data_IF_599757726426
#
_entry.id   IF_599757726426
#
_cell.length_a   1.000
_cell.length_b   1.000
_cell.length_c   1.000
_cell.angle_alpha   90.00
_cell.angle_beta   90.00
_cell.angle_gamma   90.00
#
_symmetry.space_group_name_H-M   'P 1'
#
loop_
_entity.id
_entity.type
_entity.pdbx_description
1 polymer ?
#
# COMPACT_ATOMS: atom_id res chain seq x y z
N UNK A 1 19.69 -17.79 -8.66
CA UNK A 1 18.41 -18.25 -8.30
C UNK A 1 18.13 -18.99 -6.98
N UNK A 2 18.99 -19.70 -6.42
CA UNK A 2 18.56 -20.12 -4.73
C UNK A 2 18.61 -18.61 -3.79
N UNK A 3 19.62 -17.27 -4.07
CA UNK A 3 19.77 -16.46 -3.52
C UNK A 3 18.11 -15.29 -3.78
N UNK A 4 17.89 -14.94 -5.01
CA UNK A 4 16.74 -14.32 -5.20
C UNK A 4 15.17 -14.82 -4.88
N UNK A 5 15.53 -15.92 -4.20
CA UNK A 5 13.83 -16.71 -3.74
C UNK A 5 13.96 -16.23 -2.42
N UNK A 6 15.62 -16.52 -1.44
CA UNK A 6 15.66 -16.17 -0.49
C UNK A 6 15.22 -14.80 -0.08
N UNK A 7 15.96 -13.89 -0.97
CA UNK A 7 15.60 -12.63 -0.77
C UNK A 7 13.91 -11.93 -0.86
N UNK A 8 14.10 -12.38 -1.86
CA UNK A 8 12.19 -12.25 -1.84
C UNK A 8 11.14 -12.52 -0.74
N UNK A 9 11.46 -13.52 -0.36
CA UNK A 9 11.21 -14.53 0.68
C UNK A 9 11.06 -13.39 1.98
N UNK A 10 12.58 -13.23 2.13
CA UNK A 10 12.73 -12.50 4.06
C UNK A 10 12.51 -10.88 3.68
N UNK A 11 12.29 -10.37 2.70
CA UNK A 11 11.93 -9.00 2.40
C UNK A 11 10.18 -9.53 2.19
N UNK A 12 9.70 -9.95 1.68
CA UNK A 12 8.26 -9.99 1.45
C UNK A 12 7.72 -10.44 3.02
N UNK A 13 8.11 -11.78 4.20
CA UNK A 13 7.54 -11.95 5.13
C UNK A 13 7.33 -10.61 6.27
N UNK A 14 8.71 -10.15 5.84
CA UNK A 14 8.85 -8.79 7.42
C UNK A 14 7.95 -7.76 6.76
N UNK A 15 7.83 -7.30 5.10
CA UNK A 15 7.13 -6.18 4.82
C UNK A 15 5.85 -6.86 4.96
N UNK A 16 5.25 -7.66 4.72
CA UNK A 16 4.22 -8.41 4.20
C UNK A 16 2.78 -8.15 5.49
N UNK A 17 3.05 -8.06 6.76
CA UNK A 17 2.31 -7.43 7.75
C UNK A 17 2.05 -5.83 7.80
N UNK A 18 2.82 -4.89 7.49
CA UNK A 18 3.20 -3.86 7.73
C UNK A 18 2.35 -3.49 6.32
N UNK A 19 2.79 -3.29 5.11
CA UNK A 19 2.18 -3.26 3.53
C UNK A 19 0.36 -3.26 4.15
N UNK A 20 0.16 -4.84 4.40
CA UNK A 20 -1.37 -5.03 4.32
C UNK A 20 -1.88 -4.28 5.16
N UNK A 21 -1.54 -3.80 6.73
CA UNK A 21 -1.66 -2.41 7.68
C UNK A 21 -2.01 -1.58 6.82
N UNK A 22 -1.55 -0.69 5.94
CA UNK A 22 -1.50 0.05 5.05
C UNK A 22 -2.51 -0.04 4.16
N UNK A 23 -2.23 -1.01 3.54
CA UNK A 23 -3.16 -1.18 2.14
C UNK A 23 -4.85 -1.42 2.08
N UNK A 24 -4.84 -2.62 3.79
CA UNK A 24 -6.38 -2.20 4.22
C UNK A 24 -6.67 -0.76 4.85
N UNK A 25 -6.35 0.41 5.46
CA UNK A 25 -6.64 1.55 5.61
C UNK A 25 -6.48 2.39 4.95
N UNK A 26 -5.90 1.95 3.85
CA UNK A 26 -5.78 3.01 2.38
C UNK A 26 -6.85 2.62 1.57
N UNK A 27 -7.61 1.08 1.65
CA UNK A 27 -8.86 0.68 1.11
C UNK A 27 -10.14 1.13 1.68
N UNK A 28 -9.85 1.06 2.92
CA UNK A 28 -10.95 1.62 3.84
C UNK A 28 -11.73 3.34 3.22
N UNK A 29 -10.46 3.99 2.71
CA UNK A 29 -10.66 5.45 2.90
C UNK A 29 -11.33 5.40 1.50
N UNK A 30 -11.02 4.78 0.41
CA UNK A 30 -11.96 4.67 -0.91
C UNK A 30 -13.09 4.30 -0.92
N UNK A 31 -13.89 3.61 0.01
CA UNK A 31 -15.15 3.35 0.46
C UNK A 31 -15.70 3.75 1.17
N UNK A 32 -15.04 4.66 1.84
CA UNK A 32 -16.10 6.05 2.71
C UNK A 32 -15.70 7.40 2.81
N UNK A 33 -16.62 7.73 1.72
CA UNK A 33 -16.24 9.32 0.84
C UNK A 33 -16.08 10.49 2.40
N UNK A 34 -17.05 10.12 3.32
CA UNK A 34 -16.70 11.20 4.77
C UNK A 34 -15.60 11.34 5.16
N UNK A 35 -15.11 12.43 4.38
CA UNK A 35 -13.18 12.73 4.88
C UNK A 35 -13.39 13.39 6.35
N UNK A 36 -12.46 13.11 7.43
CA UNK A 36 -12.10 13.76 8.41
C UNK A 36 -11.63 15.12 8.03
N UNK A 37 -11.84 16.02 8.25
CA UNK A 37 -11.23 17.85 8.36
C UNK A 37 -9.76 17.67 9.17
N UNK A 38 -10.14 17.44 10.18
CA UNK A 38 -8.96 17.42 11.09
C UNK A 38 -8.77 16.07 11.34
N UNK A 39 -7.27 15.62 12.22
CA UNK A 39 -6.82 14.47 12.32
C UNK A 39 -7.65 14.88 14.18
N UNK A 40 -8.09 15.80 15.16
CA UNK A 40 -8.32 16.04 16.46
C UNK A 40 -10.39 15.67 16.28
N UNK A 41 -10.91 15.35 15.02
CA UNK A 41 -11.73 14.58 15.17
C UNK A 41 -12.28 13.31 15.15
N UNK A 42 -10.82 12.83 15.00
CA UNK A 42 -10.50 11.12 15.18
C UNK A 42 -11.26 10.11 16.73
N UNK A 43 -12.40 10.60 16.56
CA UNK A 43 -12.78 9.86 18.35
C UNK A 43 -12.62 8.22 18.28
N UNK A 44 -13.35 7.55 17.29
CA UNK A 44 -12.80 5.95 17.48
C UNK A 44 -11.70 5.77 16.67
N UNK A 45 -11.24 4.33 17.02
CA UNK A 45 -10.20 4.02 16.40
C UNK A 45 -10.15 3.72 15.26
N UNK A 46 -11.16 2.97 14.27
CA UNK A 46 -11.46 3.11 13.46
C UNK A 46 -10.96 4.42 12.11
N UNK A 47 -11.52 5.58 12.67
CA UNK A 47 -11.42 6.83 12.54
C UNK A 47 -9.94 7.12 12.71
N UNK A 48 -9.27 7.41 14.18
CA UNK A 48 -7.55 7.40 14.46
C UNK A 48 -6.91 6.65 13.27
N UNK A 49 -7.36 5.02 13.05
CA UNK A 49 -6.77 4.17 12.08
C UNK A 49 -6.81 5.03 10.53
N UNK A 50 -8.18 5.08 10.22
CA UNK A 50 -8.28 6.16 8.55
C UNK A 50 -7.02 7.14 8.79
N UNK A 51 -6.94 7.71 9.75
CA UNK A 51 -5.78 9.47 9.31
C UNK A 51 -4.72 8.60 9.02
N UNK A 52 -3.91 7.51 9.43
CA UNK A 52 -2.54 6.99 9.03
C UNK A 52 -2.02 7.43 7.33
N UNK A 53 -3.16 7.05 6.94
CA UNK A 53 -3.33 7.62 5.37
C UNK A 53 -3.04 8.82 4.66
N UNK A 54 -3.90 9.44 5.12
CA UNK A 54 -3.39 10.77 4.80
C UNK A 54 -2.98 11.82 5.52
N UNK A 55 -2.85 11.77 6.50
CA UNK A 55 -1.57 12.70 7.83
C UNK A 55 -0.99 11.79 8.55
N UNK A 56 -0.53 10.48 7.85
CA UNK A 56 0.75 9.61 8.35
C UNK A 56 0.88 9.64 10.16
N UNK A 57 0.21 10.05 10.86
CA UNK A 57 -0.05 9.59 12.19
C UNK A 57 -1.15 8.99 13.07
N UNK A 58 -0.97 9.14 14.61
CA UNK A 58 -2.03 8.80 14.82
C UNK A 58 -2.36 9.67 15.91
N UNK A 59 -3.76 10.28 16.00
CA UNK A 59 -4.30 11.55 16.24
C UNK A 59 -4.07 10.94 18.24
N UNK A 60 -3.92 12.10 18.80
CA UNK A 60 -3.97 12.00 20.20
C UNK A 60 -5.08 12.78 20.76
N UNK A 61 -5.23 12.72 22.23
CA UNK A 61 -6.49 13.69 22.73
C UNK A 61 -6.02 15.05 22.68
N UNK A 62 -4.66 15.20 23.01
CA UNK A 62 -4.11 16.52 22.87
C UNK A 62 -3.85 17.32 21.85
N UNK A 63 -4.27 16.60 20.67
CA UNK A 63 -3.75 17.18 19.28
C UNK A 63 -3.50 18.20 18.79
N UNK A 64 -4.36 19.16 19.36
CA UNK A 64 -4.93 21.25 19.24
C UNK A 64 -3.68 21.74 20.39
N UNK A 65 -2.87 21.19 21.19
CA UNK A 65 -1.78 21.86 22.35
C UNK A 65 -0.85 20.95 21.40
N UNK A 66 -0.30 19.47 21.44
CA UNK A 66 0.42 18.75 21.01
C UNK A 66 0.35 18.15 19.82
N UNK A 67 0.62 18.83 18.71
CA UNK A 67 0.39 18.16 17.47
C UNK A 67 1.33 16.67 17.17
N UNK A 68 1.09 15.66 17.02
CA UNK A 68 1.30 14.68 16.65
C UNK A 68 2.36 14.74 15.20
N UNK A 69 3.55 14.52 15.27
CA UNK A 69 4.58 13.95 13.92
C UNK A 69 4.35 12.99 13.10
N UNK A 70 4.20 13.71 12.17
CA UNK A 70 4.58 12.53 10.82
C UNK A 70 5.90 11.60 10.64
N UNK A 71 6.73 12.36 10.82
CA UNK A 71 8.32 12.17 10.22
C UNK A 71 8.77 10.58 10.52
N UNK A 72 8.33 10.17 11.61
CA UNK A 72 8.60 8.39 11.89
C UNK A 72 8.12 7.78 11.20
N UNK A 73 6.68 7.63 11.01
CA UNK A 73 5.72 7.11 10.15
C UNK A 73 5.91 7.24 8.74
N UNK A 74 6.03 8.39 8.07
CA UNK A 74 6.54 8.59 6.53
C UNK A 74 8.22 8.03 6.20
N UNK A 75 9.03 7.98 7.49
CA UNK A 75 10.22 7.30 6.91
C UNK A 75 9.64 5.85 6.57
N UNK A 76 9.00 5.37 7.56
CA UNK A 76 8.38 3.50 7.47
C UNK A 76 7.77 3.41 6.21
N UNK A 77 6.84 4.50 5.55
CA UNK A 77 6.00 4.04 4.43
C UNK A 77 7.00 4.35 3.30
N UNK A 78 8.48 5.20 3.65
CA UNK A 78 8.99 5.53 2.36
C UNK A 78 9.95 4.14 2.40
N UNK A 79 10.50 3.45 3.24
CA UNK A 79 10.97 2.20 3.74
C UNK A 79 10.44 1.24 2.91
N UNK A 80 9.26 1.50 3.19
CA UNK A 80 8.32 0.03 2.94
C UNK A 80 7.88 0.53 1.69
N UNK A 81 7.89 0.90 1.32
CA UNK A 81 7.78 1.25 -0.40
C UNK A 81 8.66 1.15 -0.98
N UNK A 82 9.78 1.56 -1.10
CA UNK A 82 10.98 0.66 -1.68
C UNK A 82 11.58 -0.19 -1.66
N UNK A 83 11.17 -1.29 -0.29
CA UNK A 83 10.68 -2.54 0.20
C UNK A 83 9.89 -3.51 -0.86
N UNK A 84 8.95 -2.75 -1.27
CA UNK A 84 7.86 -2.78 -1.61
C UNK A 84 8.09 -3.07 -3.14
N UNK A 85 8.70 -2.39 -3.52
CA UNK A 85 9.16 -2.40 -5.25
C UNK A 85 10.46 -3.31 -5.61
N UNK A 86 11.00 -3.50 -4.37
CA UNK A 86 12.31 -4.32 -4.90
C UNK A 86 11.88 -5.79 -4.69
N UNK A 87 10.82 -6.18 -3.87
CA UNK A 87 9.90 -7.25 -3.70
C UNK A 87 9.27 -7.71 -5.03
N UNK A 88 8.62 -6.68 -5.50
CA UNK A 88 7.95 -6.91 -6.60
C UNK A 88 8.38 -7.03 -7.98
N UNK A 89 9.65 -6.41 -7.82
CA UNK A 89 10.71 -6.93 -8.70
C UNK A 89 11.57 -8.18 -9.07
N UNK A 90 11.68 -8.25 -7.75
CA UNK A 90 12.19 -10.02 -7.59
C UNK A 90 11.15 -10.71 -7.76
N UNK A 91 9.82 -10.59 -7.34
CA UNK A 91 8.58 -11.37 -8.20
C UNK A 91 8.58 -11.75 -9.26
N UNK A 92 8.64 -10.70 -10.41
CA UNK A 92 8.40 -10.51 -11.43
C UNK A 92 9.72 -11.16 -12.62
N UNK A 93 10.81 -11.34 -11.94
CA UNK A 93 12.33 -11.48 -12.18
C UNK A 93 12.01 -13.21 -12.28
N UNK A 94 11.24 -13.86 -11.06
CA UNK A 94 11.32 -15.08 -10.76
C UNK A 94 10.51 -15.59 -11.20
N UNK A 95 9.36 -15.47 -11.69
CA UNK A 95 8.09 -15.17 -12.65
C UNK A 95 8.16 -15.64 -13.80
N UNK A 96 9.24 -15.02 -14.78
CA UNK A 96 9.85 -15.39 -15.84
C UNK A 96 10.71 -16.54 -16.29
N UNK A 97 11.62 -16.17 -14.67
CA UNK A 97 12.90 -17.71 -15.14
C UNK A 97 11.77 -19.27 -14.61
N UNK A 98 11.13 -19.00 -14.07
CA UNK A 98 10.09 -20.10 -13.27
C UNK A 98 9.38 -20.32 -14.11
N UNK A 99 8.12 -19.72 -14.83
CA UNK A 99 7.00 -20.62 -16.00
C UNK A 99 7.82 -20.32 -17.14
N UNK A 100 7.83 -21.50 -18.00
CA UNK A 100 7.52 -21.55 -19.38
C UNK A 100 6.67 -22.57 -19.85
N UNK A 101 5.93 -22.22 -21.25
CA UNK A 101 5.91 -20.92 -21.51
C UNK A 101 5.92 -19.28 -20.97
N UNK A 102 6.48 -18.27 -21.00
CA UNK A 102 6.06 -17.08 -20.52
C UNK A 102 4.79 -16.33 -20.65
N UNK A 103 4.09 -16.61 -21.83
CA UNK A 103 2.67 -15.97 -22.03
C UNK A 103 2.17 -15.39 -21.15
N UNK A 104 1.55 -16.38 -19.89
CA UNK A 104 0.62 -16.22 -19.08
C UNK A 104 1.20 -15.18 -18.10
N UNK A 105 2.68 -14.65 -18.09
CA UNK A 105 3.22 -14.36 -17.36
C UNK A 105 2.97 -12.38 -18.05
N UNK A 106 3.18 -12.32 -19.27
CA UNK A 106 2.63 -11.37 -20.17
C UNK A 106 1.21 -10.87 -19.60
N UNK A 107 0.27 -12.30 -20.25
CA UNK A 107 -1.06 -11.81 -19.91
C UNK A 107 -1.43 -11.02 -18.60
N UNK A 108 -0.89 -12.12 -17.65
CA UNK A 108 -1.13 -10.85 -16.11
C UNK A 108 -0.20 -9.49 -16.11
N UNK A 109 0.45 -9.21 -16.59
CA UNK A 109 1.01 -7.96 -16.72
C UNK A 109 0.38 -7.02 -17.41
N UNK A 110 -0.19 -7.25 -18.59
CA UNK A 110 -1.06 -6.53 -19.66
C UNK A 110 -2.33 -6.29 -19.04
N UNK A 111 -2.62 -7.39 -18.09
CA UNK A 111 -4.25 -7.18 -17.65
C UNK A 111 -4.33 -6.48 -16.28
N UNK A 112 -2.96 -6.09 -15.73
CA UNK A 112 -3.13 -5.54 -14.68
C UNK A 112 -2.45 -4.33 -14.40
N UNK A 113 -2.32 -3.84 -15.52
CA UNK A 113 -2.16 -2.60 -16.64
C UNK A 113 -3.66 -2.23 -17.15
N UNK A 114 -3.87 -2.51 -17.74
CA UNK A 114 -5.04 -2.15 -18.60
C UNK A 114 -6.53 -2.47 -17.50
N UNK A 115 -6.49 -3.30 -17.06
CA UNK A 115 -8.48 -3.16 -16.07
C UNK A 115 -8.47 -2.32 -15.57
N UNK A 116 -7.76 -1.53 -14.34
CA UNK A 116 -7.86 -0.12 -13.75
C UNK A 116 -8.36 0.98 -14.86
N UNK A 117 -7.55 1.04 -16.11
CA UNK A 117 -7.44 2.03 -16.75
C UNK A 117 -9.05 2.33 -17.79
N UNK A 118 -9.08 0.84 -17.79
CA UNK A 118 -10.21 0.64 -18.82
C UNK A 118 -11.72 1.09 -17.44
N UNK A 119 -11.49 0.81 -16.15
CA UNK A 119 -12.03 0.54 -15.08
C UNK A 119 -12.85 2.07 -14.85
N UNK A 120 -11.68 3.08 -15.08
CA UNK A 120 -11.31 4.32 -14.89
C UNK A 120 -11.96 4.94 -16.22
N UNK A 121 -11.95 4.62 -17.32
CA UNK A 121 -12.42 5.49 -18.76
C UNK A 121 -13.88 4.92 -18.86
N UNK A 122 -14.28 3.90 -18.51
CA UNK A 122 -15.62 3.43 -18.73
C UNK A 122 -16.80 4.04 -16.88
N UNK A 123 -15.94 4.91 -15.92
CA UNK A 123 -16.45 5.42 -15.26
C UNK A 123 -16.63 6.95 -15.69
N UNK A 124 -15.66 7.67 -16.83
CA UNK A 124 -16.03 8.72 -16.82
C UNK A 124 -17.56 8.92 -17.65
N UNK A 125 -18.21 7.78 -18.20
CA UNK A 125 -19.44 8.39 -18.39
C UNK A 125 -20.94 8.75 -17.51
N UNK A 126 -20.51 9.00 -16.55
CA UNK A 126 -21.76 8.99 -16.08
C UNK A 126 -21.96 10.73 -15.34
#
# INVERSE_FOLDING_TARGET
MKFLRRAHLYLGCFFTPMLLFYILTGWYQTVVPNRLKHPSEAETLVQKLRVVHSDQIYPSEDEFQKPSSPKLFTVLVVVMSIAATVTIALGLVLSFKLLKPAWPVWVCLAGGILLPLLLLWLGQRR
#
